data_IF_815998181795
#
_entry.id   IF_815998181795
#
_cell.length_a   1.000
_cell.length_b   1.000
_cell.length_c   1.000
_cell.angle_alpha   90.00
_cell.angle_beta   90.00
_cell.angle_gamma   90.00
#
_symmetry.space_group_name_H-M   'P 1'
#
loop_
_entity.id
_entity.type
_entity.pdbx_description
1 polymer ?
#
# COMPACT_ATOMS: atom_id res chain seq x y z
N UNK A 1 -6.56 -16.54 -23.36
CA UNK A 1 -5.01 -16.07 -23.25
C UNK A 1 -4.62 -15.60 -24.55
N UNK A 2 -3.53 -14.05 -23.85
CA UNK A 2 -3.44 -13.94 -25.01
C UNK A 2 -1.83 -13.53 -25.85
N UNK A 3 -1.09 -14.92 -25.17
CA UNK A 3 0.02 -15.18 -25.55
C UNK A 3 0.78 -15.80 -24.26
N UNK A 4 1.98 -16.23 -24.81
CA UNK A 4 3.12 -17.12 -23.69
C UNK A 4 4.33 -15.83 -24.31
N UNK A 5 4.79 -15.85 -22.83
CA UNK A 5 6.70 -15.45 -22.81
C UNK A 5 6.95 -16.89 -22.55
N UNK A 6 8.41 -17.04 -22.64
CA UNK A 6 9.30 -17.89 -21.80
C UNK A 6 10.37 -17.36 -21.58
N UNK A 7 11.07 -17.53 -20.06
CA UNK A 7 11.93 -16.94 -20.17
C UNK A 7 12.90 -18.01 -18.92
N UNK A 8 14.01 -17.58 -19.07
CA UNK A 8 14.91 -18.39 -18.14
C UNK A 8 14.83 -17.92 -16.25
N UNK A 9 14.49 -16.38 -16.25
CA UNK A 9 14.14 -16.04 -14.95
C UNK A 9 12.58 -15.29 -15.01
N UNK A 10 11.79 -15.30 -13.96
CA UNK A 10 11.08 -14.94 -13.28
C UNK A 10 10.90 -13.81 -12.42
N UNK A 11 10.56 -12.98 -12.41
CA UNK A 11 10.46 -11.93 -11.48
C UNK A 11 9.00 -11.75 -10.61
N UNK A 12 8.53 -11.77 -9.50
CA UNK A 12 6.92 -11.67 -9.50
C UNK A 12 7.10 -10.13 -8.52
N UNK A 13 6.59 -9.42 -8.86
CA UNK A 13 6.31 -8.03 -8.32
C UNK A 13 4.94 -7.41 -8.29
N UNK A 14 3.83 -8.42 -8.02
CA UNK A 14 2.89 -8.84 -8.31
C UNK A 14 2.11 -7.59 -7.38
N UNK A 15 2.36 -7.19 -6.47
CA UNK A 15 1.73 -6.58 -5.39
C UNK A 15 0.82 -7.15 -4.40
N UNK A 16 -0.50 -7.10 -4.25
CA UNK A 16 -1.79 -7.84 -3.54
C UNK A 16 -2.24 -8.61 -4.55
N UNK A 17 -1.96 -8.65 -5.88
CA UNK A 17 -2.42 -9.98 -6.76
C UNK A 17 -1.71 -11.34 -6.67
N UNK A 18 -0.44 -11.14 -5.98
CA UNK A 18 0.48 -12.01 -5.64
C UNK A 18 -0.17 -13.00 -4.72
N UNK A 19 -1.78 -13.05 -3.77
CA UNK A 19 -2.22 -13.53 -2.90
C UNK A 19 -3.39 -14.69 -3.50
N UNK A 20 -3.50 -14.86 -4.82
CA UNK A 20 -4.22 -15.28 -5.21
C UNK A 20 -2.90 -16.87 -5.73
N UNK A 21 -2.14 -16.53 -5.76
CA UNK A 21 -0.53 -17.65 -5.51
C UNK A 21 -0.74 -18.09 -4.13
N UNK A 22 -0.78 -19.75 -4.41
CA UNK A 22 -1.38 -20.66 -3.10
C UNK A 22 0.00 -20.32 -1.91
N UNK A 23 1.28 -20.31 -2.45
CA UNK A 23 2.30 -20.00 -1.73
C UNK A 23 2.09 -18.91 -0.71
N UNK A 24 1.46 -17.64 -1.57
CA UNK A 24 1.46 -15.79 -0.47
C UNK A 24 0.13 -15.94 -0.33
N UNK A 25 -0.65 -16.63 -0.55
CA UNK A 25 -2.35 -16.97 0.20
C UNK A 25 -2.84 -16.03 1.58
N UNK A 26 -1.43 -16.63 2.56
CA UNK A 26 -1.64 -16.75 4.11
C UNK A 26 -0.33 -15.71 4.31
N UNK A 27 0.71 -14.90 3.28
CA UNK A 27 1.53 -13.98 3.62
C UNK A 27 1.15 -12.53 3.95
N UNK A 28 0.14 -12.18 3.14
CA UNK A 28 -0.50 -10.86 3.64
C UNK A 28 -2.02 -11.02 3.92
N UNK A 29 -2.75 -9.85 4.56
CA UNK A 29 -3.54 -9.19 4.37
C UNK A 29 -4.21 -8.24 2.98
N UNK A 30 -4.88 -8.08 2.18
CA UNK A 30 -5.13 -7.52 1.61
C UNK A 30 -6.06 -6.08 1.41
N UNK A 31 -5.78 -4.93 1.42
CA UNK A 31 -6.46 -3.62 2.07
C UNK A 31 -6.13 -2.91 1.15
N UNK A 32 -7.42 -2.05 0.99
CA UNK A 32 -7.13 -0.86 0.16
C UNK A 32 -6.83 0.25 0.73
N UNK A 33 -6.07 1.48 -0.51
CA UNK A 33 -5.33 2.40 -0.03
C UNK A 33 -6.83 3.29 -0.58
N UNK A 34 -6.87 4.30 -0.14
CA UNK A 34 -8.01 5.60 -0.23
C UNK A 34 -7.39 7.05 -0.15
N UNK A 35 -7.68 7.21 -1.68
CA UNK A 35 -7.03 8.52 -1.74
C UNK A 35 -7.72 9.56 -2.54
N UNK A 36 -7.89 11.19 -2.16
CA UNK A 36 -9.12 11.98 -2.83
C UNK A 36 -7.87 13.20 -3.37
N UNK A 37 -8.41 13.89 -4.35
CA UNK A 37 -7.54 14.64 -4.93
C UNK A 37 -8.51 16.15 -4.66
N UNK A 38 -8.23 17.06 -4.40
CA UNK A 38 -9.12 18.46 -4.39
C UNK A 38 -8.87 19.42 -6.09
N UNK A 39 -9.99 20.10 -6.47
CA UNK A 39 -9.27 20.87 -7.18
C UNK A 39 -7.79 21.90 -6.92
N UNK A 40 -7.62 22.24 -8.11
CA UNK A 40 -6.40 23.04 -7.94
C UNK A 40 -7.04 23.95 -7.52
N UNK A 41 -5.68 24.75 -6.01
CA UNK A 41 -6.09 26.06 -5.15
C UNK A 41 -4.48 26.20 -4.76
N UNK A 42 -3.72 27.25 -5.89
CA UNK A 42 -2.52 27.02 -5.42
C UNK A 42 -2.16 28.48 -4.77
N UNK A 43 -3.20 29.24 -4.44
CA UNK A 43 -3.62 30.63 -4.14
C UNK A 43 -3.71 30.64 -2.69
N UNK A 44 -4.72 29.28 -2.47
CA UNK A 44 -4.84 29.06 -0.66
C UNK A 44 -3.67 28.20 0.11
N UNK A 45 -3.19 27.49 -1.06
CA UNK A 45 -1.62 26.80 -0.75
C UNK A 45 -0.41 27.81 -0.60
N UNK A 46 -0.35 28.62 -0.84
CA UNK A 46 0.18 30.00 -1.20
C UNK A 46 0.07 30.98 0.27
N UNK A 47 -1.34 31.15 0.85
CA UNK A 47 -1.87 31.52 2.13
C UNK A 47 -1.52 30.91 2.96
N UNK A 48 -1.64 29.83 3.24
CA UNK A 48 -1.23 28.73 4.61
C UNK A 48 0.22 28.25 4.66
N UNK A 49 1.04 28.94 3.69
CA UNK A 49 2.26 28.76 3.80
C UNK A 49 2.62 27.00 3.14
N UNK A 50 1.90 26.32 2.49
CA UNK A 50 2.48 25.00 1.88
C UNK A 50 2.86 25.26 0.30
N UNK A 51 3.84 25.59 0.62
CA UNK A 51 4.95 26.22 -0.98
C UNK A 51 5.41 25.05 -1.40
N UNK A 52 5.89 24.10 -0.84
CA UNK A 52 7.53 23.57 -1.21
C UNK A 52 7.26 21.81 -1.31
N UNK A 53 5.89 21.36 -2.07
CA UNK A 53 5.53 20.10 -2.16
C UNK A 53 5.82 18.84 -1.02
N UNK A 54 6.03 19.82 -0.10
CA UNK A 54 6.36 18.02 1.32
C UNK A 54 5.29 17.48 1.30
N UNK A 55 5.59 16.30 1.24
CA UNK A 55 5.00 14.93 1.57
C UNK A 55 4.89 15.11 3.31
N UNK A 56 3.42 15.12 3.72
CA UNK A 56 3.12 14.79 5.06
C UNK A 56 2.58 13.82 5.30
N UNK A 57 3.21 12.93 7.07
CA UNK A 57 2.17 11.72 7.24
C UNK A 57 2.45 12.30 8.71
N UNK A 58 0.88 12.02 9.53
CA UNK A 58 1.24 12.07 11.03
C UNK A 58 1.39 10.51 11.82
N UNK A 59 1.14 10.20 12.73
CA UNK A 59 1.29 9.46 13.70
C UNK A 59 0.25 8.72 14.48
N UNK A 60 -0.47 8.85 13.42
CA UNK A 60 -1.67 8.10 13.42
C UNK A 60 -1.96 6.38 13.07
N UNK A 61 -2.60 5.32 13.81
CA UNK A 61 -1.80 3.96 13.24
C UNK A 61 -2.99 4.03 12.11
N UNK A 62 -4.05 4.46 11.67
CA UNK A 62 -4.92 4.86 10.86
C UNK A 62 -4.51 5.81 9.76
N UNK A 63 -3.27 6.00 9.53
CA UNK A 63 -2.01 7.39 9.14
C UNK A 63 -3.19 8.14 8.31
N UNK A 64 -3.42 9.29 8.04
CA UNK A 64 -3.34 10.35 7.21
C UNK A 64 -2.17 11.21 6.64
N UNK A 65 -1.98 10.60 5.40
CA UNK A 65 -0.65 11.16 4.07
C UNK A 65 -1.32 11.45 3.05
N UNK A 66 -0.36 12.97 2.85
CA UNK A 66 -0.76 13.77 2.16
C UNK A 66 0.04 14.95 1.92
N UNK A 67 -0.39 14.93 -0.03
CA UNK A 67 0.91 16.46 -0.06
C UNK A 67 0.38 17.28 -1.34
N UNK A 68 1.16 18.16 -1.63
CA UNK A 68 0.52 19.09 -2.88
C UNK A 68 1.34 18.81 -4.38
N UNK A 69 0.28 18.81 -5.08
CA UNK A 69 1.02 18.45 -6.39
C UNK A 69 1.52 19.97 -7.27
N UNK A 70 2.33 19.44 -8.31
CA UNK A 70 2.83 20.60 -8.91
C UNK A 70 1.83 21.34 -9.51
N UNK A 71 0.28 21.12 -10.07
CA UNK A 71 -0.82 21.95 -10.39
C UNK A 71 -1.66 22.36 -9.37
N UNK A 72 -1.08 22.10 -8.34
CA UNK A 72 -1.70 22.88 -6.41
C UNK A 72 -2.79 22.14 -6.18
N UNK A 73 -2.92 21.21 -6.05
CA UNK A 73 -4.17 20.21 -5.72
C UNK A 73 -3.39 19.80 -4.32
N UNK A 74 -3.99 18.83 -3.48
CA UNK A 74 -3.92 18.77 -2.38
C UNK A 74 -3.93 16.90 -2.90
N UNK A 75 -3.74 16.33 -2.68
CA UNK A 75 -3.79 14.22 -2.82
C UNK A 75 -3.97 13.87 -1.65
N UNK A 76 -4.90 13.12 -0.92
CA UNK A 76 -4.76 12.81 0.55
C UNK A 76 -5.39 11.92 0.68
N UNK A 77 -4.63 10.81 1.54
CA UNK A 77 -4.73 9.69 1.86
C UNK A 77 -5.39 9.00 2.97
N UNK A 78 -5.94 8.07 3.43
CA UNK A 78 -6.16 7.53 4.78
C UNK A 78 -6.24 5.99 5.05
N UNK A 79 -5.51 5.78 5.80
CA UNK A 79 -5.31 4.44 6.34
C UNK A 79 -6.97 3.60 6.80
N UNK A 80 -6.61 2.65 7.12
CA UNK A 80 -7.83 1.80 7.40
C UNK A 80 -8.83 1.04 6.91
N UNK A 81 -8.20 1.09 4.85
CA UNK A 81 -8.92 0.74 3.89
C UNK A 81 -9.81 -1.00 4.39
N UNK A 82 -10.58 -0.66 3.16
CA UNK A 82 -11.66 -1.78 2.78
C UNK A 82 -10.54 -3.27 2.89
N UNK A 83 -10.82 -4.24 3.41
CA UNK A 83 -10.66 -5.45 3.99
C UNK A 83 -10.39 -6.44 2.91
N UNK A 84 -9.92 -7.10 1.92
CA UNK A 84 -10.35 -8.52 0.83
C UNK A 84 -10.29 -9.43 1.85
N UNK A 85 -12.07 -10.30 1.81
CA UNK A 85 -11.74 -11.68 1.74
C UNK A 85 -11.24 -12.39 0.82
N UNK A 86 -10.51 -13.31 1.77
CA UNK A 86 -9.54 -14.11 1.02
C UNK A 86 -8.56 -13.52 0.22
N UNK A 87 -8.01 -12.79 0.49
CA UNK A 87 -6.97 -11.98 -0.57
C UNK A 87 -7.49 -11.57 -1.68
N UNK A 88 -8.63 -11.52 -2.07
CA UNK A 88 -9.70 -11.61 -3.38
C UNK A 88 -9.61 -9.70 -4.49
N UNK A 89 -8.37 -9.44 -4.90
CA UNK A 89 -8.78 -8.08 -5.09
C UNK A 89 -9.73 -7.93 -6.21
N UNK A 90 -10.98 -7.28 -6.71
CA UNK A 90 -12.14 -7.22 -7.09
C UNK A 90 -12.25 -5.53 -7.45
N UNK A 91 -13.73 -5.21 -8.25
CA UNK A 91 -13.92 -4.03 -8.12
C UNK A 91 -13.82 -2.71 -6.89
N UNK A 92 -14.00 -3.49 -6.17
CA UNK A 92 -13.90 -2.26 -4.92
C UNK A 92 -12.04 -1.93 -4.48
N UNK A 93 -11.30 -1.93 -5.02
CA UNK A 93 -10.01 -1.77 -5.24
C UNK A 93 -9.48 -1.72 -6.30
N UNK A 94 -10.55 -0.60 -7.45
CA UNK A 94 -10.33 -0.04 -8.55
C UNK A 94 -11.20 1.12 -8.99
N UNK A 95 -10.82 2.30 -9.67
CA UNK A 95 -11.44 2.92 -9.60
C UNK A 95 -11.87 4.00 -8.47
N UNK A 96 -12.74 5.02 -8.49
CA UNK A 96 -13.46 5.47 -7.16
C UNK A 96 -12.69 5.26 -6.53
N UNK A 97 -12.97 5.51 -5.21
CA UNK A 97 -12.80 4.94 -4.26
C UNK A 97 -13.98 5.10 -2.98
N UNK A 98 -14.62 4.22 -2.77
CA UNK A 98 -15.98 3.88 -2.23
C UNK A 98 -15.90 4.76 -0.44
N UNK A 99 -14.84 5.11 -0.22
CA UNK A 99 -14.69 5.61 1.45
C UNK A 99 -13.51 7.41 0.53
N UNK A 100 -14.46 7.64 -0.36
CA UNK A 100 -14.13 8.87 -0.94
C UNK A 100 -14.78 10.16 0.11
N UNK A 101 -15.86 10.22 0.49
CA UNK A 101 -16.66 10.65 1.88
C UNK A 101 -15.72 10.79 3.02
N UNK A 102 -15.38 9.60 3.22
CA UNK A 102 -14.70 9.60 4.88
C UNK A 102 -13.40 9.92 5.05
N UNK A 103 -12.65 9.96 3.95
CA UNK A 103 -10.96 10.61 3.61
C UNK A 103 -11.13 11.90 3.29
N UNK A 104 -12.72 12.53 2.64
CA UNK A 104 -12.35 14.40 2.61
C UNK A 104 -12.88 14.76 3.91
N UNK A 105 -13.64 14.01 4.89
CA UNK A 105 -13.96 14.28 6.19
C UNK A 105 -12.66 14.52 7.12
N UNK A 106 -11.91 13.80 7.11
CA UNK A 106 -10.47 13.83 7.37
C UNK A 106 -9.77 15.23 7.11
N UNK A 107 -10.01 14.87 5.48
CA UNK A 107 -9.35 16.04 5.10
C UNK A 107 -9.94 17.64 5.96
N UNK A 108 -10.85 17.69 5.82
CA UNK A 108 -11.28 18.86 6.51
C UNK A 108 -11.44 18.86 7.79
N UNK A 109 -11.05 17.94 8.32
CA UNK A 109 -11.03 18.51 10.07
C UNK A 109 -9.68 18.55 10.15
N UNK A 110 -8.73 17.96 9.39
CA UNK A 110 -7.49 18.51 9.43
C UNK A 110 -6.84 20.16 8.96
N UNK A 111 -7.69 20.66 8.08
CA UNK A 111 -8.03 21.95 7.74
C UNK A 111 -9.28 22.28 7.20
N UNK A 112 -9.57 23.00 8.33
CA UNK A 112 -11.34 23.26 8.09
C UNK A 112 -11.39 24.69 7.48
N UNK A 113 -9.80 25.32 7.26
CA UNK A 113 -9.56 26.63 6.05
C UNK A 113 -10.12 25.86 4.41
N UNK A 114 -10.02 25.35 4.47
CA UNK A 114 -10.00 24.17 2.86
C UNK A 114 -11.87 23.52 3.09
N UNK A 115 -12.53 23.80 4.13
CA UNK A 115 -13.74 22.88 3.86
C UNK A 115 -14.49 23.17 2.80
N UNK A 116 -14.39 24.53 2.41
CA UNK A 116 -15.51 24.34 0.91
C UNK A 116 -14.68 24.29 -0.57
N UNK A 117 -13.18 23.99 -0.29
CA UNK A 117 -12.94 23.12 -1.70
C UNK A 117 -13.41 21.93 -1.74
N UNK A 118 -13.38 21.79 -3.78
CA UNK A 118 -13.96 20.61 -4.03
C UNK A 118 -12.97 19.68 -4.14
N UNK A 119 -13.66 18.54 -4.16
CA UNK A 119 -12.85 17.29 -4.52
C UNK A 119 -13.34 16.53 -6.16
N UNK A 120 -11.72 16.66 -6.69
CA UNK A 120 -12.26 16.96 -7.79
C UNK A 120 -11.91 15.20 -8.51
N UNK A 121 -11.51 14.48 -7.68
CA UNK A 121 -11.15 13.20 -7.97
C UNK A 121 -10.70 12.33 -6.92
N UNK A 122 -10.97 10.99 -6.72
CA UNK A 122 -10.67 9.97 -5.93
C UNK A 122 -10.28 8.70 -6.70
N UNK A 123 -9.42 7.47 -5.77
CA UNK A 123 -9.48 6.36 -6.45
C UNK A 123 -8.75 5.62 -5.11
N UNK A 124 -8.92 4.12 -5.29
CA UNK A 124 -8.75 3.25 -4.48
C UNK A 124 -7.38 2.33 -5.09
N UNK A 125 -6.80 1.49 -4.44
CA UNK A 125 -5.90 0.67 -4.75
C UNK A 125 -5.70 -0.33 -4.02
N UNK A 126 -5.35 -1.67 -3.63
CA UNK A 126 -4.61 -2.91 -3.71
C UNK A 126 -3.45 -2.80 -2.81
N UNK A 127 -3.04 -3.18 -1.73
CA UNK A 127 -1.99 -3.23 -1.30
C UNK A 127 -1.89 -4.75 -0.08
N UNK A 128 -0.51 -5.42 -0.43
CA UNK A 128 -0.44 -6.35 0.24
C UNK A 128 0.86 -6.32 1.43
N UNK A 129 -0.36 -6.12 2.30
CA UNK A 129 -0.02 -5.87 3.69
C UNK A 129 0.48 -7.38 4.61
N UNK A 130 1.88 -7.12 4.81
CA UNK A 130 2.81 -8.08 5.27
C UNK A 130 2.34 -8.37 7.32
N UNK A 131 2.30 -9.08 8.09
CA UNK A 131 2.65 -9.04 9.40
C UNK A 131 3.71 -8.27 10.18
N UNK A 132 4.74 -8.33 9.44
CA UNK A 132 5.81 -7.42 10.22
C UNK A 132 5.94 -5.65 9.30
N UNK A 133 4.87 -5.38 8.31
CA UNK A 133 4.97 -4.43 7.56
C UNK A 133 6.11 -3.82 7.21
N UNK A 134 6.91 -5.22 6.98
CA UNK A 134 8.25 -4.92 5.86
C UNK A 134 8.45 -6.23 4.62
N UNK A 135 8.70 -5.69 3.67
CA UNK A 135 8.99 -6.67 2.07
C UNK A 135 9.73 -7.84 2.65
N UNK A 136 9.11 -8.74 1.55
CA UNK A 136 9.69 -10.08 1.74
C UNK A 136 10.08 -9.69 0.21
N UNK A 137 11.65 -11.19 0.61
CA UNK A 137 12.25 -11.26 -0.59
C UNK A 137 12.78 -12.76 -0.94
N UNK A 138 12.80 -13.31 -1.89
CA UNK A 138 13.30 -14.92 -2.37
C UNK A 138 13.13 -15.45 -3.04
N UNK A 139 13.36 -16.67 -3.33
CA UNK A 139 12.79 -17.82 -4.60
C UNK A 139 12.08 -18.51 -4.18
N UNK A 140 11.08 -19.05 -5.17
CA UNK A 140 9.29 -19.63 -5.19
C UNK A 140 9.74 -21.26 -4.52
N UNK A 141 9.70 -22.08 -3.58
CA UNK A 141 9.72 -23.60 -3.08
C UNK A 141 11.13 -23.51 -4.03
N UNK A 142 10.49 -25.03 -4.78
CA UNK A 142 12.05 -25.72 -5.31
C UNK A 142 12.60 -24.90 -7.08
N UNK A 143 11.51 -23.37 -7.31
CA UNK A 143 11.63 -23.10 -8.28
C UNK A 143 13.02 -21.87 -8.40
N UNK A 144 14.12 -22.10 -8.25
CA UNK A 144 14.94 -21.32 -8.29
C UNK A 144 15.15 -19.89 -9.23
N UNK A 145 14.78 -20.83 -10.44
CA UNK A 145 14.75 -19.17 -11.31
C UNK A 145 13.09 -18.65 -11.17
N UNK A 146 12.28 -18.79 -10.15
CA UNK A 146 11.46 -17.70 -9.82
C UNK A 146 11.40 -16.83 -8.89
N UNK A 147 12.09 -15.79 -9.00
CA UNK A 147 11.98 -14.39 -7.84
C UNK A 147 11.05 -13.86 -7.19
N UNK A 148 11.09 -13.49 -6.05
CA UNK A 148 9.65 -12.31 -5.83
C UNK A 148 10.18 -11.60 -4.77
N UNK A 149 9.72 -10.06 -4.84
CA UNK A 149 9.99 -9.06 -3.77
C UNK A 149 8.16 -8.58 -3.45
N UNK A 150 7.82 -8.42 -2.69
CA UNK A 150 6.47 -8.56 -2.00
C UNK A 150 6.07 -7.86 -0.94
N UNK A 151 5.05 -7.21 -0.56
CA UNK A 151 4.50 -7.01 0.61
C UNK A 151 5.00 -5.94 1.18
N UNK A 152 5.56 -4.63 0.80
CA UNK A 152 5.54 -3.59 0.93
C UNK A 152 4.82 -2.95 1.94
N UNK A 153 3.83 -3.29 2.33
CA UNK A 153 2.88 -3.13 3.24
C UNK A 153 1.88 -1.34 3.02
N UNK A 154 2.18 -1.12 1.77
CA UNK A 154 1.45 0.35 1.33
C UNK A 154 2.46 1.33 1.61
N UNK A 155 3.65 0.95 1.91
CA UNK A 155 5.27 2.25 1.86
C UNK A 155 6.05 1.74 0.81
N UNK A 156 5.71 1.52 -0.34
CA UNK A 156 6.17 0.47 -1.97
C UNK A 156 7.45 1.72 -2.48
N UNK A 157 6.98 3.30 -2.51
CA UNK A 157 7.32 4.37 -3.44
C UNK A 157 8.96 4.35 -3.11
N UNK A 158 9.50 4.27 -1.97
CA UNK A 158 11.01 4.39 -1.45
C UNK A 158 11.65 3.15 -1.83
N UNK A 159 10.86 2.37 -0.98
CA UNK A 159 11.77 0.84 -0.70
C UNK A 159 11.36 -0.44 -2.08
N UNK A 160 10.48 0.08 -2.97
CA UNK A 160 10.43 -0.77 -3.96
C UNK A 160 12.18 -0.60 -4.67
N UNK A 161 13.21 0.94 -4.53
CA UNK A 161 14.41 1.62 -5.49
C UNK A 161 15.20 -0.30 -4.96
N UNK A 162 15.21 -0.20 -3.22
CA UNK A 162 15.77 -0.86 -2.82
C UNK A 162 15.62 -2.66 -3.39
N UNK A 163 14.08 -2.34 -2.88
CA UNK A 163 14.13 -3.89 -3.59
C UNK A 163 13.96 -4.46 -4.81
N UNK A 164 14.28 -3.34 -5.81
CA UNK A 164 14.79 -3.65 -6.80
C UNK A 164 15.67 -4.15 -6.94
N UNK A 165 17.13 -3.62 -6.64
CA UNK A 165 18.85 -3.59 -6.32
C UNK A 165 18.54 -5.38 -5.89
N UNK A 166 17.69 -5.70 -4.96
CA UNK A 166 17.90 -6.97 -4.48
C UNK A 166 17.53 -8.20 -5.47
N UNK A 167 16.33 -7.53 -5.89
CA UNK A 167 15.75 -8.63 -6.70
C UNK A 167 16.69 -8.65 -8.22
N UNK A 168 17.35 -7.52 -8.64
CA UNK A 168 18.23 -7.52 -9.94
C UNK A 168 19.87 -8.53 -9.20
N UNK A 169 19.89 -8.25 -7.95
CA UNK A 169 21.34 -8.99 -7.62
C UNK A 169 21.18 -10.60 -7.11
N UNK A 170 19.84 -11.10 -7.06
CA UNK A 170 19.14 -12.56 -7.08
C UNK A 170 19.03 -13.01 -8.12
N UNK A 171 18.74 -11.70 -9.31
CA UNK A 171 18.35 -12.62 -10.75
C UNK A 171 19.63 -12.71 -11.46
N UNK A 172 20.32 -11.74 -10.92
CA UNK A 172 22.31 -12.07 -11.46
C UNK A 172 23.02 -13.12 -10.98
N UNK A 173 22.30 -14.22 -10.18
CA UNK A 173 23.20 -14.58 -9.31
C UNK A 173 24.40 -14.04 -8.53
N UNK A 174 24.56 -12.82 -7.92
CA UNK A 174 25.46 -11.82 -7.42
C UNK A 174 25.43 -12.21 -6.03
N UNK A 175 27.01 -11.75 -5.41
CA UNK A 175 27.16 -12.13 -4.25
C UNK A 175 27.44 -10.75 -3.84
N UNK A 176 26.56 -9.63 -3.53
CA UNK A 176 27.11 -8.74 -2.63
C UNK A 176 25.94 -8.38 -1.98
N UNK A 177 26.14 -6.88 -1.15
CA UNK A 177 25.62 -6.56 -0.01
C UNK A 177 23.74 -6.79 0.10
N UNK A 178 23.38 -6.66 -1.61
CA UNK A 178 21.90 -6.67 -1.97
C UNK A 178 21.31 -8.33 -2.23
N UNK A 179 22.05 -9.18 -2.35
CA UNK A 179 22.05 -10.67 -2.18
C UNK A 179 21.89 -11.22 -1.26
N UNK A 180 22.96 -10.26 0.05
CA UNK A 180 23.09 -10.96 1.51
C UNK A 180 22.47 -10.26 2.29
N UNK A 181 21.52 -9.33 1.84
CA UNK A 181 20.24 -8.47 2.71
C UNK A 181 19.38 -9.51 3.70
N UNK A 182 19.21 -8.57 4.97
CA UNK A 182 18.47 -9.41 5.84
C UNK A 182 17.19 -9.44 5.55
N UNK A 183 16.62 -8.86 4.42
CA UNK A 183 14.92 -8.93 4.20
C UNK A 183 14.86 -10.41 3.03
N UNK A 184 16.11 -10.86 2.24
CA UNK A 184 16.29 -11.85 1.59
C UNK A 184 15.88 -13.21 2.30
N UNK A 185 15.39 -14.09 2.53
CA UNK A 185 15.02 -15.64 2.88
C UNK A 185 14.88 -15.37 4.11
N UNK A 186 14.28 -13.94 4.60
CA UNK A 186 13.71 -13.49 5.85
C UNK A 186 12.50 -14.59 6.42
N UNK A 187 12.07 -14.99 7.83
CA UNK A 187 11.51 -15.38 8.08
C UNK A 187 10.01 -14.80 7.52
N UNK A 188 8.88 -15.75 7.29
CA UNK A 188 7.61 -14.97 6.94
C UNK A 188 6.64 -15.52 7.53
N UNK A 189 5.82 -14.64 8.65
CA UNK A 189 5.40 -15.29 9.56
C UNK A 189 3.73 -15.48 8.68
N UNK A 190 2.88 -16.25 8.90
CA UNK A 190 1.60 -16.45 8.66
C UNK A 190 0.31 -15.58 9.04
N UNK A 191 -0.25 -15.26 8.29
CA UNK A 191 -1.64 -14.91 9.00
C UNK A 191 -2.68 -16.09 9.26
N UNK A 192 -3.82 -15.85 9.77
CA UNK A 192 -4.56 -17.10 9.95
C UNK A 192 -5.42 -17.78 8.90
N UNK A 193 -5.73 -18.52 8.68
CA UNK A 193 -6.57 -18.75 7.75
C UNK A 193 -7.86 -18.17 7.76
N UNK A 194 -8.50 -17.60 6.97
CA UNK A 194 -10.40 -17.71 6.64
C UNK A 194 -10.88 -18.52 7.36
N UNK A 195 -12.12 -18.19 8.06
CA UNK A 195 -12.58 -16.40 7.93
C UNK A 195 -11.88 -15.56 9.50
N UNK A 196 -10.99 -16.57 9.94
CA UNK A 196 -10.67 -15.78 11.06
C UNK A 196 -9.44 -14.27 10.58
N UNK A 197 -8.51 -14.85 9.68
CA UNK A 197 -8.05 -13.41 9.18
C UNK A 197 -9.41 -12.43 9.08
N UNK A 198 -10.26 -12.60 8.06
CA UNK A 198 -10.92 -11.49 7.55
C UNK A 198 -11.40 -10.79 9.01
N UNK A 199 -12.39 -11.50 9.86
CA UNK A 199 -13.05 -11.44 10.89
C UNK A 199 -11.87 -10.39 12.18
N UNK A 200 -10.59 -10.87 12.19
CA UNK A 200 -9.66 -10.40 13.09
C UNK A 200 -9.21 -8.75 12.56
N UNK A 201 -9.27 -9.14 11.15
CA UNK A 201 -8.78 -7.73 10.54
C UNK A 201 -9.80 -7.01 10.98
N UNK A 202 -11.07 -6.93 10.80
CA UNK A 202 -12.41 -6.20 11.02
C UNK A 202 -12.22 -5.35 12.44
N UNK A 203 -11.77 -6.40 13.59
CA UNK A 203 -12.41 -6.41 14.86
C UNK A 203 -10.55 -5.27 15.17
N UNK A 204 -9.36 -5.89 14.63
CA UNK A 204 -8.28 -5.05 15.35
C UNK A 204 -8.08 -3.46 14.45
N UNK A 205 -9.06 -3.26 13.29
CA UNK A 205 -9.30 -1.86 12.79
C UNK A 205 -10.52 -1.22 13.29
N UNK A 206 -11.48 -1.83 13.90
CA UNK A 206 -12.31 -1.17 14.89
C UNK A 206 -11.98 -0.73 16.32
N UNK A 207 -11.37 -1.65 16.69
CA UNK A 207 -10.33 -1.16 17.93
C UNK A 207 -9.54 0.13 18.13
N UNK A 208 -8.57 0.01 16.91
CA UNK A 208 -7.69 1.03 15.95
C UNK A 208 -8.44 2.23 16.47
N UNK A 209 -9.54 2.20 15.55
CA UNK A 209 -10.33 4.05 15.14
C UNK A 209 -11.16 4.20 16.11
N UNK A 210 -11.86 2.89 17.23
CA UNK A 210 -12.88 3.48 18.78
C UNK A 210 -11.28 4.62 19.10
N UNK A 211 -9.97 4.07 19.42
CA UNK A 211 -8.73 4.57 20.04
C UNK A 211 -8.73 6.06 19.87
N UNK A 212 -8.28 5.91 18.51
CA UNK A 212 -7.84 7.33 17.79
C UNK A 212 -9.29 8.31 17.43
N UNK A 213 -10.71 8.30 17.78
CA UNK A 213 -11.71 8.61 18.35
C UNK A 213 -11.69 9.34 19.59
N UNK A 214 -10.95 8.14 20.43
CA UNK A 214 -10.62 8.83 22.43
C UNK A 214 -9.45 9.55 22.09
N UNK A 215 -8.99 10.04 21.59
CA UNK A 215 -7.96 10.61 21.19
C UNK A 215 -7.87 12.52 21.12
#
# INVERSE_FOLDING_TARGET
>A
ARGSVTAERVVLALNAWAARLREFRRKFIVISRDIVATAPIPNRLAEIGWRDGLAISDSRLLVNYYRTTHDGRIAFGKGGGTLAFCGRVGPAFEGASPRAAEVTASLRALYPSLADVPIDSSWTGPIDRTMSGMPIFGQRGKRPDILYGLGYSGNGVGPSFVGGRILASLTLGLKDEWASAGLVKAPISNFPPEPARFVGGFIVRAAVARKERAE
#
